data_IF_103159160515
#
_entry.id   IF_103159160515
#
_cell.length_a   1.000
_cell.length_b   1.000
_cell.length_c   1.000
_cell.angle_alpha   90.00
_cell.angle_beta   90.00
_cell.angle_gamma   90.00
#
_symmetry.space_group_name_H-M   'P 1'
#
loop_
_entity.id
_entity.type
_entity.pdbx_description
1 polymer ?
#
# COMPACT_ATOMS: atom_id res chain seq x y z
N UNK A 1 -24.58 -9.08 -62.62
CA UNK A 1 -22.94 -8.78 -62.67
C UNK A 1 -23.05 -6.85 -61.92
N UNK A 2 -23.60 -6.85 -60.20
CA UNK A 2 -23.19 -5.56 -60.33
C UNK A 2 -21.91 -5.88 -58.92
N UNK A 3 -21.07 -4.91 -58.93
CA UNK A 3 -19.98 -4.60 -58.75
C UNK A 3 -20.22 -4.04 -57.39
N UNK A 4 -19.48 -4.45 -56.37
CA UNK A 4 -19.48 -3.84 -54.65
C UNK A 4 -18.68 -2.47 -54.85
N UNK A 5 -19.54 -1.22 -54.37
CA UNK A 5 -18.40 -0.15 -54.14
C UNK A 5 -18.27 -0.50 -52.39
N UNK A 6 -17.24 -0.99 -51.78
CA UNK A 6 -16.98 -1.13 -50.45
C UNK A 6 -15.88 -0.33 -50.11
N UNK A 7 -16.27 0.78 -49.63
CA UNK A 7 -14.53 1.35 -49.09
C UNK A 7 -15.03 1.65 -47.43
N UNK A 8 -13.68 0.85 -46.97
CA UNK A 8 -13.45 0.74 -45.80
C UNK A 8 -14.04 1.93 -45.21
N UNK A 9 -15.21 1.71 -43.75
CA UNK A 9 -15.49 2.65 -42.83
C UNK A 9 -14.00 2.69 -41.77
N UNK A 10 -13.17 3.92 -41.78
CA UNK A 10 -12.04 3.87 -40.96
C UNK A 10 -13.08 3.73 -39.64
N UNK A 11 -12.72 3.09 -38.09
CA UNK A 11 -13.06 3.08 -36.74
C UNK A 11 -13.42 4.67 -36.18
N UNK A 12 -14.30 5.29 -35.75
CA UNK A 12 -14.77 6.65 -34.73
C UNK A 12 -13.09 6.16 -33.62
N UNK A 13 -12.29 7.21 -33.75
CA UNK A 13 -11.40 7.23 -32.44
C UNK A 13 -12.28 7.87 -31.21
N UNK A 14 -13.03 7.17 -30.32
CA UNK A 14 -13.42 7.96 -29.10
C UNK A 14 -12.34 8.30 -28.54
N UNK A 15 -12.68 10.02 -28.41
CA UNK A 15 -12.32 11.20 -28.17
C UNK A 15 -12.62 10.93 -26.81
N UNK A 16 -12.06 10.06 -25.71
CA UNK A 16 -11.77 10.52 -24.34
C UNK A 16 -11.61 11.86 -24.29
N UNK A 17 -12.82 12.73 -23.63
CA UNK A 17 -11.77 14.10 -23.04
C UNK A 17 -10.95 13.97 -22.06
N UNK A 18 -10.15 15.00 -22.62
CA UNK A 18 -9.35 15.05 -21.59
C UNK A 18 -9.39 15.78 -20.26
N UNK A 19 -9.80 15.15 -19.08
CA UNK A 19 -10.19 16.36 -18.03
C UNK A 19 -9.22 15.62 -16.54
N UNK A 20 -7.84 15.63 -17.22
CA UNK A 20 -6.71 15.42 -16.38
C UNK A 20 -6.37 16.78 -16.54
N UNK A 21 -6.31 17.58 -15.42
CA UNK A 21 -5.49 18.57 -15.28
C UNK A 21 -4.15 18.58 -14.93
N UNK A 22 -3.54 19.10 -15.93
CA UNK A 22 -1.77 18.71 -15.75
C UNK A 22 -1.48 19.29 -14.66
N UNK A 23 -0.27 18.59 -14.13
CA UNK A 23 0.22 18.57 -12.70
C UNK A 23 1.39 19.95 -12.70
N UNK A 24 1.23 20.35 -13.74
CA UNK A 24 1.58 21.94 -13.98
C UNK A 24 1.04 23.01 -13.67
N UNK A 25 -0.37 22.83 -13.64
CA UNK A 25 -1.54 23.86 -13.05
C UNK A 25 -1.73 23.74 -11.79
N UNK A 26 -1.40 22.13 -11.16
CA UNK A 26 -1.59 22.23 -9.77
C UNK A 26 -0.68 22.76 -9.25
N UNK A 27 0.69 22.08 -9.55
CA UNK A 27 1.48 23.02 -9.24
C UNK A 27 1.84 24.46 -8.88
N UNK A 28 1.45 25.37 -9.63
CA UNK A 28 1.23 26.90 -9.78
C UNK A 28 0.08 26.88 -8.91
N UNK A 29 -0.75 26.69 -9.05
CA UNK A 29 -1.84 26.80 -7.83
C UNK A 29 -1.76 26.41 -6.86
N UNK A 30 -1.32 24.83 -5.91
CA UNK A 30 -0.97 24.73 -4.79
C UNK A 30 0.29 25.76 -4.57
N UNK A 31 1.57 26.26 -4.91
CA UNK A 31 2.31 27.24 -4.98
C UNK A 31 1.63 28.65 -4.45
N UNK A 32 0.90 28.83 -5.33
CA UNK A 32 0.10 30.17 -5.06
C UNK A 32 -0.50 30.91 -4.11
N UNK A 33 -1.26 29.55 -3.30
CA UNK A 33 -1.95 29.00 -2.27
C UNK A 33 -1.11 29.58 -0.99
N UNK A 34 0.13 28.80 -0.94
CA UNK A 34 0.70 29.26 0.28
C UNK A 34 1.19 30.68 0.59
N UNK A 35 1.26 31.11 1.70
CA UNK A 35 1.65 32.50 2.22
C UNK A 35 2.98 32.36 2.50
N UNK A 36 3.70 32.70 2.25
CA UNK A 36 5.19 32.87 2.57
C UNK A 36 5.76 33.19 3.91
N UNK A 37 5.00 34.29 4.18
CA UNK A 37 5.31 35.34 5.39
C UNK A 37 4.81 34.27 7.22
N UNK A 38 4.04 32.94 6.35
CA UNK A 38 3.47 31.64 7.84
C UNK A 38 5.13 31.05 7.75
N UNK A 39 5.86 30.35 6.94
CA UNK A 39 6.81 29.89 6.64
C UNK A 39 7.91 30.54 7.51
N UNK A 40 8.88 29.98 8.58
CA UNK A 40 9.70 30.51 9.22
C UNK A 40 10.94 30.42 8.80
N UNK A 41 11.34 29.44 8.08
CA UNK A 41 12.63 29.16 7.22
C UNK A 41 12.95 30.42 6.42
N UNK A 42 11.90 30.77 5.42
CA UNK A 42 12.15 31.88 4.29
C UNK A 42 11.76 33.22 4.80
N UNK A 43 11.51 33.33 6.50
CA UNK A 43 11.83 34.90 7.00
C UNK A 43 13.17 34.99 7.49
N UNK A 44 14.27 33.95 7.50
CA UNK A 44 15.35 34.29 7.67
C UNK A 44 16.44 34.48 7.08
N UNK A 45 15.94 34.30 5.58
CA UNK A 45 16.68 34.38 4.36
C UNK A 45 16.23 35.68 3.78
N UNK A 46 15.48 36.54 4.23
CA UNK A 46 15.62 38.48 3.94
C UNK A 46 14.16 38.50 3.33
N UNK A 47 14.02 39.85 3.20
CA UNK A 47 12.44 39.93 3.02
C UNK A 47 12.25 40.08 1.36
N UNK A 48 11.52 39.29 0.57
CA UNK A 48 10.67 39.41 -0.58
C UNK A 48 9.66 40.31 -0.38
N UNK A 49 9.16 41.60 -1.62
CA UNK A 49 7.95 41.86 -1.46
C UNK A 49 6.72 41.04 -2.24
N UNK A 50 5.98 40.19 -1.37
CA UNK A 50 4.91 39.94 -1.92
C UNK A 50 4.06 38.42 -0.66
N UNK A 51 2.93 38.37 -0.29
CA UNK A 51 2.43 37.36 -0.02
C UNK A 51 2.43 36.08 -0.64
N UNK A 52 2.78 36.13 -1.67
CA UNK A 52 2.74 34.49 -2.18
C UNK A 52 4.15 33.67 -2.52
N UNK A 53 4.17 32.41 -2.31
CA UNK A 53 5.35 31.75 -2.80
C UNK A 53 5.85 32.38 -4.06
N UNK A 54 7.05 32.03 -4.02
CA UNK A 54 8.06 32.24 -5.45
C UNK A 54 8.68 30.50 -5.87
N UNK A 55 9.07 30.58 -7.75
CA UNK A 55 9.44 29.46 -7.70
C UNK A 55 10.99 29.59 -7.02
N UNK A 56 11.37 30.39 -6.41
CA UNK A 56 12.81 30.73 -5.86
C UNK A 56 12.60 30.40 -4.31
N UNK A 57 11.55 30.68 -3.79
CA UNK A 57 11.23 30.14 -2.66
C UNK A 57 11.19 28.37 -2.24
N UNK A 58 10.43 27.76 -3.16
CA UNK A 58 10.52 26.23 -2.87
C UNK A 58 11.40 25.75 -3.70
N UNK A 59 12.06 26.10 -4.24
CA UNK A 59 13.75 26.07 -4.49
C UNK A 59 14.19 25.97 -3.43
N UNK A 60 14.54 26.72 -2.84
CA UNK A 60 15.31 27.09 -1.65
C UNK A 60 15.03 25.92 -0.32
N UNK A 61 13.45 26.24 0.11
CA UNK A 61 12.90 25.06 0.80
C UNK A 61 13.11 23.48 0.68
N UNK A 62 13.20 23.13 -0.95
CA UNK A 62 13.46 21.83 -0.84
C UNK A 62 15.10 21.56 -1.49
N UNK A 63 16.10 22.39 -1.58
CA UNK A 63 17.58 22.15 -1.49
C UNK A 63 17.60 22.15 -3.18
N UNK A 64 17.29 23.21 -3.99
CA UNK A 64 17.30 22.83 -5.15
C UNK A 64 17.74 23.75 -5.65
N UNK A 65 17.97 24.21 -7.89
CA UNK A 65 18.42 25.20 -8.03
C UNK A 65 16.37 25.62 -8.19
N UNK A 66 16.48 26.74 -8.72
CA UNK A 66 15.61 27.70 -8.89
C UNK A 66 14.79 26.38 -10.43
N UNK A 67 15.84 26.76 -11.40
CA UNK A 67 15.57 25.92 -12.53
C UNK A 67 15.38 24.37 -12.64
N UNK A 68 15.83 23.99 -11.57
CA UNK A 68 15.29 22.56 -11.11
C UNK A 68 13.64 22.33 -11.21
N UNK A 69 13.56 23.24 -9.96
CA UNK A 69 11.98 23.40 -9.74
C UNK A 69 11.10 23.74 -10.32
N UNK A 70 11.66 24.78 -11.55
CA UNK A 70 10.67 25.17 -12.60
C UNK A 70 10.83 23.95 -13.56
N UNK A 71 11.81 23.40 -14.00
CA UNK A 71 11.36 22.40 -14.82
C UNK A 71 10.10 21.19 -14.18
N UNK A 72 9.86 20.86 -13.11
CA UNK A 72 8.94 20.28 -12.58
C UNK A 72 7.43 21.16 -12.56
N UNK A 73 7.61 22.39 -12.09
CA UNK A 73 6.28 23.53 -12.56
C UNK A 73 6.19 23.45 -13.63
N UNK A 74 6.77 23.30 -14.70
CA UNK A 74 6.64 23.37 -16.11
C UNK A 74 6.34 22.05 -16.75
N UNK A 75 6.47 20.90 -16.01
CA UNK A 75 6.27 19.85 -16.81
C UNK A 75 7.28 19.07 -17.85
N UNK A 76 8.41 19.86 -17.80
CA UNK A 76 9.52 19.10 -18.41
C UNK A 76 9.88 17.60 -18.27
N UNK A 77 10.34 17.00 -19.37
CA UNK A 77 10.87 15.79 -19.42
C UNK A 77 11.72 15.33 -18.60
N UNK A 78 12.06 15.21 -17.32
CA UNK A 78 12.98 14.59 -16.53
C UNK A 78 12.70 13.83 -15.45
N UNK A 79 13.13 13.15 -15.09
CA UNK A 79 13.43 11.79 -13.62
C UNK A 79 13.38 12.71 -12.35
N UNK A 80 12.39 12.96 -11.35
CA UNK A 80 12.15 13.26 -10.33
C UNK A 80 12.51 12.38 -9.17
N UNK A 81 13.37 12.54 -8.12
CA UNK A 81 13.36 11.53 -6.73
C UNK A 81 12.11 11.75 -6.20
N UNK A 82 11.50 10.30 -5.45
CA UNK A 82 11.16 10.28 -4.41
C UNK A 82 10.58 11.66 -3.42
N UNK A 83 12.24 11.38 -3.03
CA UNK A 83 12.33 12.22 -1.75
C UNK A 83 12.47 14.46 -2.20
N UNK A 84 12.55 14.04 -3.39
CA UNK A 84 12.61 15.98 -4.00
C UNK A 84 11.16 15.83 -4.04
N UNK A 85 10.03 14.90 -4.44
CA UNK A 85 8.86 15.10 -4.72
C UNK A 85 8.41 15.31 -3.26
N UNK A 86 8.50 14.60 -2.11
CA UNK A 86 8.23 14.53 -0.66
C UNK A 86 8.48 15.84 -0.22
N UNK A 87 9.48 16.78 -0.19
CA UNK A 87 10.12 18.05 0.07
C UNK A 87 9.07 19.15 -0.38
N UNK A 88 8.97 18.82 -1.70
CA UNK A 88 8.21 19.68 -2.48
C UNK A 88 6.52 19.83 -1.83
N UNK A 89 6.04 18.42 -1.76
CA UNK A 89 4.92 18.15 -0.75
C UNK A 89 4.72 18.99 0.40
N UNK A 90 6.11 18.60 1.14
CA UNK A 90 6.07 19.22 2.42
C UNK A 90 6.20 21.26 2.36
N UNK A 91 7.17 21.25 1.08
CA UNK A 91 7.25 23.36 0.85
C UNK A 91 5.51 23.81 0.70
N UNK A 92 5.21 22.91 0.32
CA UNK A 92 3.78 23.55 -0.94
C UNK A 92 2.28 23.09 0.32
N UNK A 93 2.90 22.55 1.51
CA UNK A 93 1.94 21.85 2.76
C UNK A 93 0.29 21.31 1.70
N UNK A 94 0.92 20.20 1.28
CA UNK A 94 0.45 19.35 0.17
C UNK A 94 -0.84 18.50 1.14
N UNK A 95 -2.11 18.35 1.30
CA UNK A 95 -2.54 17.17 1.51
C UNK A 95 -2.23 15.98 0.75
N UNK A 96 -2.59 15.01 1.98
CA UNK A 96 -1.96 13.74 1.55
C UNK A 96 -2.65 13.43 -0.04
N UNK A 97 -4.12 13.59 -0.15
CA UNK A 97 -4.87 13.76 -1.78
C UNK A 97 -3.61 14.55 -2.57
N UNK A 98 -3.24 15.78 -2.14
CA UNK A 98 -2.84 16.34 -3.30
C UNK A 98 -1.19 15.89 -3.75
N UNK A 99 -0.34 15.35 -2.68
CA UNK A 99 0.56 14.51 -2.67
C UNK A 99 0.53 13.31 -3.32
N UNK A 100 -0.52 12.53 -3.33
CA UNK A 100 -0.68 11.52 -4.04
C UNK A 100 -0.67 12.17 -5.81
N UNK A 101 -1.59 13.15 -6.03
CA UNK A 101 -2.28 13.65 -7.22
C UNK A 101 -0.84 14.00 -8.19
N UNK A 102 0.64 14.55 -7.25
CA UNK A 102 1.65 15.05 -7.46
C UNK A 102 2.49 14.11 -7.75
N UNK A 103 2.55 12.83 -7.18
CA UNK A 103 3.26 11.53 -7.64
C UNK A 103 2.53 10.43 -8.51
N UNK A 104 1.20 11.06 -8.66
CA UNK A 104 0.98 10.11 -10.08
C UNK A 104 1.14 10.80 -11.00
N UNK A 105 1.18 12.28 -11.49
CA UNK A 105 0.98 12.81 -12.72
C UNK A 105 2.81 13.35 -12.89
N UNK A 106 3.43 12.88 -11.95
CA UNK A 106 5.32 13.43 -12.05
C UNK A 106 5.96 11.84 -12.56
N UNK A 107 5.33 10.72 -12.05
CA UNK A 107 6.05 9.52 -11.94
C UNK A 107 5.16 8.61 -12.35
N UNK A 108 4.01 8.81 -12.26
CA UNK A 108 3.04 7.45 -12.60
C UNK A 108 3.23 6.22 -11.06
N UNK A 109 3.91 6.91 -9.89
CA UNK A 109 3.79 6.12 -9.15
C UNK A 109 3.31 6.62 -7.74
N UNK A 110 3.07 5.80 -6.59
CA UNK A 110 2.25 6.46 -5.35
C UNK A 110 3.54 6.99 -4.51
N UNK A 111 3.52 7.61 -3.56
CA UNK A 111 4.46 8.13 -2.47
C UNK A 111 5.07 7.58 -1.96
N UNK A 112 6.46 7.61 -1.57
CA UNK A 112 6.94 5.98 -0.47
C UNK A 112 6.07 6.43 0.60
N UNK A 113 5.77 5.27 1.49
CA UNK A 113 4.78 5.81 2.64
C UNK A 113 5.93 6.03 3.44
N UNK A 114 6.20 7.56 4.30
CA UNK A 114 7.11 8.32 4.75
C UNK A 114 6.70 7.53 6.50
N UNK A 115 7.15 6.36 6.61
CA UNK A 115 7.07 6.23 8.36
C UNK A 115 7.17 7.41 9.64
N UNK A 116 6.01 7.89 9.63
CA UNK A 116 5.90 8.24 11.39
C UNK A 116 4.35 8.75 11.40
N UNK A 117 3.49 7.50 10.99
CA UNK A 117 2.27 7.42 12.30
C UNK A 117 3.00 7.30 13.84
N UNK A 118 2.95 8.10 14.25
CA UNK A 118 3.02 8.49 15.68
C UNK A 118 2.27 7.45 16.79
N UNK A 119 0.97 6.59 15.73
CA UNK A 119 0.38 5.39 16.82
C UNK A 119 -0.17 4.34 16.06
N UNK A 120 0.22 2.91 16.73
CA UNK A 120 -0.01 1.97 16.19
C UNK A 120 -1.20 2.18 14.86
N UNK A 121 -1.02 1.62 13.73
CA UNK A 121 -2.25 1.56 12.78
C UNK A 121 -3.71 1.39 13.56
N UNK A 122 -4.16 2.76 14.24
CA UNK A 122 -5.68 2.15 14.73
C UNK A 122 -6.44 2.53 13.44
N UNK A 123 -7.01 1.39 13.11
CA UNK A 123 -8.36 1.26 12.00
C UNK A 123 -9.32 2.41 12.13
N UNK A 124 -9.69 2.85 11.08
CA UNK A 124 -10.82 4.10 11.10
C UNK A 124 -12.14 3.62 11.41
N UNK A 125 -12.66 3.86 12.03
CA UNK A 125 -13.92 3.12 12.60
C UNK A 125 -15.05 3.45 11.25
N UNK A 126 -15.03 4.08 10.06
CA UNK A 126 -16.20 3.38 8.67
C UNK A 126 -15.15 2.31 8.35
N UNK A 127 -14.27 2.15 8.08
CA UNK A 127 -13.35 0.73 7.66
C UNK A 127 -13.36 -0.31 9.00
N UNK A 128 -13.97 -0.43 10.41
CA UNK A 128 -14.11 -1.29 10.80
C UNK A 128 -15.63 -1.69 11.26
N UNK A 129 -16.07 -0.55 10.50
CA UNK A 129 -17.96 -1.16 10.55
C UNK A 129 -18.08 -1.46 9.57
N UNK A 130 -17.58 -1.64 8.34
CA UNK A 130 -17.77 -2.17 7.05
C UNK A 130 -17.33 -3.61 6.70
N UNK A 131 -16.08 -3.91 8.09
CA UNK A 131 -15.57 -5.00 8.27
C UNK A 131 -16.73 -6.02 8.78
N UNK A 132 -17.86 -5.70 9.81
CA UNK A 132 -18.76 -5.91 10.42
C UNK A 132 -20.03 -6.85 9.36
N UNK A 133 -20.17 -5.53 8.19
CA UNK A 133 -20.76 -6.11 6.88
C UNK A 133 -20.17 -7.56 6.01
N UNK A 134 -19.34 -7.60 6.13
CA UNK A 134 -18.89 -8.70 5.24
C UNK A 134 -19.42 -10.07 6.38
N UNK A 135 -20.04 -9.99 7.33
CA UNK A 135 -20.56 -11.42 7.33
C UNK A 135 -21.83 -12.29 6.74
N UNK A 136 -21.82 -13.16 6.40
CA UNK A 136 -20.80 -14.07 7.10
C UNK A 136 -19.38 -14.89 6.50
N UNK A 137 -18.89 -13.86 5.81
CA UNK A 137 -17.94 -14.38 5.27
C UNK A 137 -16.50 -14.16 6.62
N UNK A 138 -15.29 -14.33 6.64
CA UNK A 138 -14.05 -14.14 7.44
C UNK A 138 -13.41 -12.95 6.63
N UNK A 139 -13.79 -12.13 8.00
CA UNK A 139 -12.97 -10.92 7.15
C UNK A 139 -11.88 -10.35 8.42
N UNK A 140 -10.73 -9.45 8.26
CA UNK A 140 -10.17 -8.62 9.25
C UNK A 140 -9.16 -7.54 8.65
N UNK A 141 -8.75 -6.95 9.26
CA UNK A 141 -7.77 -5.86 9.05
C UNK A 141 -6.61 -6.17 9.74
N UNK A 142 -5.13 -5.53 9.00
CA UNK A 142 -3.69 -5.88 9.38
C UNK A 142 -2.89 -4.68 8.78
N UNK A 143 -2.04 -4.74 9.80
CA UNK A 143 -0.97 -3.72 9.23
C UNK A 143 -0.22 -4.22 8.35
N UNK A 144 1.01 -3.27 8.09
CA UNK A 144 2.40 -3.62 7.30
C UNK A 144 2.76 -5.02 7.54
N UNK A 145 3.02 -4.91 8.76
CA UNK A 145 3.43 -6.42 9.35
C UNK A 145 2.62 -7.81 9.78
N UNK A 146 1.29 -7.74 9.05
CA UNK A 146 0.59 -8.55 9.24
C UNK A 146 0.17 -8.94 11.12
N UNK A 147 -0.09 -7.96 11.62
CA UNK A 147 -0.84 -7.64 12.96
C UNK A 147 -2.08 -7.58 12.68
N UNK A 148 -3.33 -8.44 13.18
CA UNK A 148 -4.64 -7.77 13.22
C UNK A 148 -4.97 -6.87 13.69
N UNK A 149 -5.62 -6.09 13.24
CA UNK A 149 -5.72 -4.21 13.75
C UNK A 149 -7.19 -4.87 14.55
N UNK A 150 -7.99 -5.62 13.60
CA UNK A 150 -9.51 -5.82 13.88
C UNK A 150 -10.20 -7.41 13.01
N UNK A 151 -10.80 -7.79 13.24
CA UNK A 151 -11.60 -9.41 12.96
C UNK A 151 -12.81 -8.76 13.25
N UNK A 152 -13.24 -9.58 12.10
CA UNK A 152 -15.30 -9.85 12.49
C UNK A 152 -15.39 -11.22 13.00
N UNK A 153 -16.61 -11.43 13.95
CA UNK A 153 -17.20 -12.45 14.47
C UNK A 153 -16.72 -13.60 13.49
N UNK A 154 -17.44 -13.52 12.32
CA UNK A 154 -16.54 -14.88 11.48
C UNK A 154 -15.08 -15.67 11.47
N UNK A 155 -14.20 -14.30 11.27
CA UNK A 155 -12.97 -14.76 11.29
C UNK A 155 -12.68 -15.23 12.54
N UNK A 156 -12.81 -14.65 13.65
CA UNK A 156 -12.72 -14.96 14.98
C UNK A 156 -13.24 -16.44 15.29
N UNK A 157 -14.54 -16.93 15.12
CA UNK A 157 -14.73 -18.07 14.74
C UNK A 157 -13.76 -18.98 14.17
N UNK A 158 -13.66 -18.83 12.75
CA UNK A 158 -13.12 -19.86 11.94
C UNK A 158 -11.41 -19.52 12.50
N UNK A 159 -10.69 -18.68 13.02
CA UNK A 159 -9.37 -18.73 13.30
C UNK A 159 -9.09 -17.89 14.82
N UNK A 160 -9.57 -18.85 15.83
CA UNK A 160 -9.48 -18.28 17.39
C UNK A 160 -8.02 -17.25 17.42
N UNK A 161 -7.29 -17.36 17.17
CA UNK A 161 -5.32 -17.01 16.67
C UNK A 161 -6.16 -15.25 17.31
N UNK A 162 -7.16 -15.05 16.32
CA UNK A 162 -7.26 -13.67 16.35
C UNK A 162 -7.47 -12.67 17.28
N UNK A 163 -8.24 -13.74 18.40
CA UNK A 163 -8.42 -12.90 19.78
C UNK A 163 -7.34 -13.30 20.45
N UNK A 164 -5.74 -13.39 20.12
CA UNK A 164 -4.89 -13.22 21.06
C UNK A 164 -4.17 -11.94 21.53
N UNK A 165 -3.25 -12.30 22.66
CA UNK A 165 -2.73 -10.26 22.92
C UNK A 165 -2.26 -9.93 21.87
N UNK A 166 -1.45 -10.46 20.68
CA UNK A 166 -0.62 -10.07 19.60
C UNK A 166 -0.83 -11.09 18.31
N UNK A 167 -2.21 -11.03 17.95
CA UNK A 167 -2.57 -11.86 17.30
C UNK A 167 -2.05 -11.05 15.60
N UNK A 168 -0.97 -12.12 14.66
CA UNK A 168 -0.43 -12.00 13.65
C UNK A 168 -0.37 -13.24 13.00
N UNK A 169 -1.15 -12.78 11.58
CA UNK A 169 -1.41 -14.29 10.59
C UNK A 169 -0.31 -14.63 10.10
N UNK A 170 1.53 -14.06 9.97
CA UNK A 170 1.99 -14.54 9.86
C UNK A 170 3.09 -15.67 10.83
N UNK A 171 3.11 -14.71 11.95
CA UNK A 171 3.40 -15.68 13.14
C UNK A 171 2.78 -17.40 13.19
N UNK A 172 1.06 -16.74 13.43
CA UNK A 172 0.19 -18.15 13.19
C UNK A 172 0.61 -19.31 12.31
N UNK A 173 0.40 -18.70 11.07
CA UNK A 173 0.58 -19.07 9.95
C UNK A 173 2.02 -19.83 9.83
N UNK A 174 2.78 -19.28 10.06
CA UNK A 174 3.87 -20.30 9.86
C UNK A 174 4.47 -20.98 11.26
N UNK A 175 4.19 -20.92 12.38
CA UNK A 175 4.75 -20.94 14.01
C UNK A 175 3.59 -22.29 14.52
N UNK A 176 2.37 -21.85 14.33
CA UNK A 176 1.40 -22.53 15.33
C UNK A 176 1.16 -24.08 14.97
N UNK A 177 0.58 -24.72 15.55
CA UNK A 177 0.42 -26.20 15.15
C UNK A 177 -0.95 -26.26 14.74
N UNK A 178 -1.41 -25.58 15.61
CA UNK A 178 -3.14 -25.29 14.54
C UNK A 178 -3.39 -24.91 13.22
N UNK A 179 -2.53 -23.83 12.73
CA UNK A 179 -2.15 -23.61 11.43
C UNK A 179 -1.77 -24.77 10.96
N UNK A 180 -0.73 -25.69 11.13
CA UNK A 180 0.28 -26.77 10.59
C UNK A 180 -1.17 -27.92 10.65
N UNK A 181 -2.38 -28.25 10.83
CA UNK A 181 -3.10 -28.85 11.23
C UNK A 181 -4.41 -28.51 10.41
N UNK A 182 -4.58 -27.30 10.75
CA UNK A 182 -5.95 -26.72 9.94
C UNK A 182 -5.69 -26.28 8.41
N UNK A 183 -4.04 -26.17 8.01
CA UNK A 183 -3.80 -25.72 6.42
C UNK A 183 -3.37 -27.14 5.60
N UNK A 184 -3.93 -27.21 4.57
CA UNK A 184 -3.66 -28.55 3.80
C UNK A 184 -2.64 -28.25 3.21
N UNK A 185 -1.85 -28.82 2.90
CA UNK A 185 -0.59 -29.27 2.12
C UNK A 185 0.61 -27.70 2.45
N UNK A 186 0.64 -27.91 3.81
CA UNK A 186 1.00 -26.66 4.13
C UNK A 186 2.50 -25.96 4.17
N UNK A 187 3.52 -27.05 3.41
CA UNK A 187 4.52 -26.57 3.21
C UNK A 187 4.59 -25.69 2.15
N UNK A 188 3.73 -26.35 0.82
CA UNK A 188 3.48 -25.81 -0.30
C UNK A 188 2.65 -24.21 -0.44
N UNK A 189 1.47 -24.39 -0.08
CA UNK A 189 0.78 -23.59 -0.26
C UNK A 189 0.32 -22.35 0.92
N UNK A 190 1.39 -22.74 2.12
CA UNK A 190 1.25 -21.46 3.02
C UNK A 190 2.79 -20.97 2.99
N UNK A 191 3.83 -22.17 3.66
CA UNK A 191 5.21 -21.69 3.56
C UNK A 191 6.00 -21.02 2.18
N UNK A 192 5.78 -21.37 1.70
CA UNK A 192 6.39 -21.47 -0.05
C UNK A 192 6.13 -19.96 -0.55
N UNK A 193 4.55 -19.54 0.08
CA UNK A 193 3.95 -18.32 -0.49
C UNK A 193 3.90 -17.06 0.26
N UNK A 194 4.35 -17.27 2.07
CA UNK A 194 4.58 -16.30 3.29
C UNK A 194 6.00 -15.85 3.16
N UNK A 195 6.72 -16.90 3.28
CA UNK A 195 8.16 -16.70 3.20
C UNK A 195 8.93 -16.05 2.07
N UNK A 196 8.60 -15.39 0.74
CA UNK A 196 8.56 -14.49 0.18
C UNK A 196 8.00 -13.60 0.27
N UNK A 197 6.67 -13.54 0.70
CA UNK A 197 6.34 -12.22 1.06
C UNK A 197 6.87 -11.19 2.30
N UNK A 198 7.35 -12.14 3.48
CA UNK A 198 7.96 -11.78 4.34
C UNK A 198 9.79 -10.87 3.99
N UNK A 199 10.44 -11.67 3.27
CA UNK A 199 11.32 -11.56 1.99
C UNK A 199 11.25 -9.72 1.30
N UNK A 200 9.81 -9.63 1.01
CA UNK A 200 9.65 -8.76 0.08
C UNK A 200 9.17 -7.92 0.59
N UNK A 201 8.78 -7.53 1.90
CA UNK A 201 8.45 -6.91 2.81
C UNK A 201 9.72 -6.18 3.71
N UNK A 202 10.20 -6.89 3.61
CA UNK A 202 11.70 -7.29 5.03
C UNK A 202 12.84 -5.91 3.69
N UNK A 203 12.62 -6.40 2.09
CA UNK A 203 13.39 -5.88 1.34
C UNK A 203 12.95 -4.39 1.06
N UNK A 204 11.79 -4.00 0.91
CA UNK A 204 11.17 -2.74 0.69
C UNK A 204 11.37 -1.73 2.24
N UNK A 205 11.04 -2.11 3.33
CA UNK A 205 11.03 -1.78 4.88
C UNK A 205 12.58 -2.14 5.42
N UNK A 206 13.91 -1.54 5.13
CA UNK A 206 14.85 -2.05 6.04
C UNK A 206 15.31 -1.71 7.22
N UNK A 207 14.82 -0.75 7.79
CA UNK A 207 14.74 -0.34 9.20
C UNK A 207 13.77 -0.84 10.06
N UNK A 208 12.40 -1.30 9.78
CA UNK A 208 11.43 -2.43 9.87
C UNK A 208 11.87 -3.09 11.13
N UNK A 209 12.29 -2.64 12.58
CA UNK A 209 12.52 -3.73 13.50
C UNK A 209 11.35 -4.98 14.06
N UNK A 210 10.30 -4.64 13.74
CA UNK A 210 8.93 -5.64 13.83
C UNK A 210 9.38 -6.68 12.94
N UNK A 211 9.34 -6.46 11.64
CA UNK A 211 9.77 -7.36 10.54
C UNK A 211 10.17 -8.68 10.41
N UNK A 212 11.39 -7.57 11.17
CA UNK A 212 13.03 -8.60 11.36
C UNK A 212 12.78 -9.53 12.72
N UNK A 213 11.99 -9.00 13.40
CA UNK A 213 12.08 -9.66 14.59
C UNK A 213 11.31 -10.83 14.17
N UNK A 214 10.12 -10.16 13.65
CA UNK A 214 9.02 -11.64 13.11
C UNK A 214 9.61 -12.63 12.40
N UNK A 215 10.71 -12.40 11.29
CA UNK A 215 11.07 -13.03 10.89
C UNK A 215 12.08 -13.97 11.30
N UNK A 216 13.11 -13.43 12.05
CA UNK A 216 13.64 -14.01 13.40
C UNK A 216 13.22 -15.19 14.48
N UNK A 217 11.79 -14.80 14.83
CA UNK A 217 11.18 -15.93 15.35
C UNK A 217 10.31 -17.22 14.75
N UNK A 218 9.82 -16.68 13.55
CA UNK A 218 9.75 -17.76 12.90
C UNK A 218 10.88 -18.87 12.02
N UNK A 219 12.13 -18.03 12.11
CA UNK A 219 13.09 -19.04 11.23
C UNK A 219 13.55 -19.94 12.81
N UNK A 220 13.81 -19.28 13.61
CA UNK A 220 13.78 -20.03 15.16
C UNK A 220 13.08 -21.03 15.42
N UNK A 221 11.72 -20.79 15.32
CA UNK A 221 10.53 -21.45 15.84
C UNK A 221 10.42 -23.11 14.94
N UNK A 222 10.86 -22.81 13.30
CA UNK A 222 10.53 -23.41 12.79
C UNK A 222 11.68 -24.11 11.54
N UNK A 223 11.95 -24.99 12.13
CA UNK A 223 13.26 -25.52 11.16
C UNK A 223 13.01 -25.87 9.47
N UNK A 224 11.53 -25.82 9.18
CA UNK A 224 10.98 -26.11 7.73
C UNK A 224 11.13 -24.83 7.16
N UNK A 225 10.65 -23.79 7.69
CA UNK A 225 10.48 -21.92 7.54
C UNK A 225 11.85 -21.94 7.03
N UNK A 226 13.29 -22.08 8.27
CA UNK A 226 14.45 -22.18 7.89
C UNK A 226 15.17 -22.66 6.84
N UNK A 227 14.74 -23.95 6.46
CA UNK A 227 15.31 -24.69 5.49
C UNK A 227 14.45 -24.00 4.35
N UNK A 228 13.46 -23.52 4.29
CA UNK A 228 12.68 -22.92 3.21
C UNK A 228 13.15 -21.92 2.60
N UNK A 229 13.56 -21.01 3.75
CA UNK A 229 14.04 -19.52 3.68
C UNK A 229 15.70 -19.55 2.98
N UNK A 230 16.32 -20.63 2.97
CA UNK A 230 18.10 -20.57 2.97
C UNK A 230 17.49 -21.24 1.21
N UNK A 231 16.76 -22.35 0.91
CA UNK A 231 17.03 -22.46 -0.54
C UNK A 231 16.11 -21.84 -1.35
N UNK A 232 15.29 -20.59 -0.74
CA UNK A 232 14.33 -20.11 -1.70
C UNK A 232 14.24 -18.33 -1.61
N UNK A 233 14.75 -18.00 -2.94
CA UNK A 233 15.06 -16.45 -3.08
C UNK A 233 14.47 -15.81 -3.84
N UNK A 234 13.44 -16.44 -4.36
CA UNK A 234 11.83 -16.07 -4.70
C UNK A 234 11.32 -14.89 -3.93
N UNK A 235 10.95 -13.99 -5.39
CA UNK A 235 10.57 -12.82 -4.93
C UNK A 235 9.20 -13.02 -5.64
N UNK A 236 7.49 -12.64 -4.88
CA UNK A 236 6.42 -12.85 -5.28
C UNK A 236 5.64 -11.86 -5.22
N UNK A 237 5.52 -10.71 -6.57
CA UNK A 237 4.14 -10.00 -6.39
C UNK A 237 2.37 -10.06 -5.68
N UNK A 238 2.39 -9.56 -4.61
CA UNK A 238 1.84 -9.68 -3.50
C UNK A 238 0.17 -9.92 -4.34
N UNK A 239 -0.18 -11.46 -4.45
CA UNK A 239 -0.97 -11.64 -5.08
C UNK A 239 -2.37 -11.47 -4.34
N UNK A 240 -3.03 -10.47 -4.66
CA UNK A 240 -4.48 -9.78 -4.64
C UNK A 240 -5.74 -10.79 -4.19
N UNK A 241 -5.16 -12.32 -3.95
CA UNK A 241 -5.33 -12.81 -3.43
C UNK A 241 -4.59 -14.22 -2.77
N UNK A 242 -5.11 -15.34 -2.37
CA UNK A 242 -4.11 -16.27 -1.71
C UNK A 242 -5.22 -17.37 -1.84
N UNK A 243 -5.10 -18.74 -2.39
CA UNK A 243 -6.13 -19.87 -2.50
C UNK A 243 -5.53 -20.71 -1.25
N UNK A 244 -6.86 -21.37 -0.47
CA UNK A 244 -5.90 -22.32 1.00
C UNK A 244 -7.23 -23.23 0.60
N UNK A 245 -6.80 -24.55 0.62
CA UNK A 245 -7.68 -25.56 1.53
C UNK A 245 -7.45 -25.69 2.80
N UNK A 246 -8.49 -25.82 3.39
CA UNK A 246 -8.45 -26.04 5.50
C UNK A 246 -9.31 -26.98 5.89
N UNK A 247 -8.70 -27.51 6.50
CA UNK A 247 -9.62 -28.26 8.10
C UNK A 247 -10.36 -27.55 8.97
N UNK A 248 -11.58 -26.36 9.15
CA UNK A 248 -11.57 -26.07 10.22
C UNK A 248 -12.38 -27.02 10.98
N UNK A 249 -12.04 -26.82 12.67
CA UNK A 249 -13.24 -27.26 13.26
C UNK A 249 -14.56 -26.53 13.80
N UNK A 250 -14.69 -25.83 13.39
CA UNK A 250 -16.43 -25.01 12.92
C UNK A 250 -16.71 -25.48 11.98
N UNK A 251 -16.41 -26.09 10.86
CA UNK A 251 -16.99 -26.97 9.83
C UNK A 251 -17.05 -28.07 9.64
N UNK A 252 -16.00 -29.08 11.00
CA UNK A 252 -16.44 -30.37 11.45
C UNK A 252 -15.38 -31.13 10.85
N UNK A 253 -14.12 -30.24 10.39
CA UNK A 253 -12.59 -31.05 9.70
C UNK A 253 -13.40 -31.08 8.11
N UNK A 254 -14.19 -30.80 7.77
CA UNK A 254 -14.31 -31.43 5.62
C UNK A 254 -13.41 -30.14 5.54
N UNK A 255 -12.74 -30.49 4.41
CA UNK A 255 -12.17 -30.24 3.14
C UNK A 255 -12.57 -28.46 2.92
N UNK A 256 -12.47 -27.20 3.38
CA UNK A 256 -12.94 -26.10 2.80
C UNK A 256 -11.88 -25.36 1.96
N UNK A 257 -12.34 -25.21 0.70
CA UNK A 257 -11.81 -24.11 -0.06
C UNK A 257 -11.78 -22.86 0.04
N UNK A 258 -10.71 -22.05 -0.15
CA UNK A 258 -11.32 -20.34 0.31
C UNK A 258 -10.07 -19.36 -0.32
N UNK A 259 -10.38 -18.49 -0.85
CA UNK A 259 -9.82 -17.44 -1.30
C UNK A 259 -9.47 -16.37 -0.79
N UNK A 260 -8.65 -15.65 0.28
CA UNK A 260 -8.49 -14.72 0.53
C UNK A 260 -8.49 -13.07 -0.64
N UNK A 261 -9.15 -12.62 -0.23
CA UNK A 261 -9.19 -11.29 -0.89
C UNK A 261 -8.31 -9.80 -0.36
N UNK A 262 -7.43 -8.86 -1.28
CA UNK A 262 -6.86 -8.26 -0.16
C UNK A 262 -7.08 -6.97 -0.32
N UNK A 263 -7.02 -6.12 -0.07
CA UNK A 263 -7.76 -5.05 -0.25
C UNK A 263 -7.15 -3.85 0.59
N UNK A 264 -6.35 -2.34 -0.20
CA UNK A 264 -5.80 -1.65 0.69
C UNK A 264 -7.14 -0.48 0.57
N UNK A 265 -7.53 0.11 1.92
CA UNK A 265 -8.44 1.52 2.15
C UNK A 265 -7.44 2.75 1.20
N UNK A 266 -8.25 3.20 0.28
CA UNK A 266 -7.20 4.62 -0.73
C UNK A 266 -6.85 5.17 0.59
N UNK A 267 -7.65 5.73 1.84
CA UNK A 267 -7.09 6.75 3.29
C UNK A 267 -6.10 6.12 3.93
N UNK A 268 -6.11 4.77 3.99
CA UNK A 268 -4.97 3.94 4.64
C UNK A 268 -4.45 2.67 4.28
N UNK A 269 -3.49 3.59 3.38
CA UNK A 269 -2.57 2.85 2.12
C UNK A 269 -1.80 1.19 3.04
N UNK A 270 -1.54 1.69 4.37
CA UNK A 270 -0.44 0.87 5.66
C UNK A 270 -1.84 -0.28 6.58
N UNK A 271 -2.73 -0.35 5.89
CA UNK A 271 -3.57 -1.44 6.27
C UNK A 271 -4.43 -1.67 4.89
N UNK A 272 -4.43 -3.41 5.36
CA UNK A 272 -5.06 -4.21 4.50
C UNK A 272 -6.44 -4.84 5.08
N UNK A 273 -7.15 -4.53 3.89
CA UNK A 273 -8.48 -5.30 4.58
C UNK A 273 -8.81 -6.68 4.06
N UNK A 274 -9.13 -7.80 4.97
CA UNK A 274 -9.03 -9.34 3.80
C UNK A 274 -10.51 -9.74 4.13
N UNK A 275 -10.73 -10.16 2.63
CA UNK A 275 -12.18 -10.97 2.83
C UNK A 275 -11.84 -12.81 2.91
N UNK A 276 -12.08 -13.46 3.47
CA UNK A 276 -11.90 -14.46 3.16
C UNK A 276 -13.00 -15.38 2.61
N UNK A 277 -13.64 -15.46 1.35
CA UNK A 277 -14.43 -16.47 0.52
C UNK A 277 -14.34 -17.92 0.16
N UNK A 278 -15.29 -18.82 0.24
CA UNK A 278 -15.46 -19.79 0.21
C UNK A 278 -15.40 -19.92 -1.39
N UNK A 279 -14.71 -21.28 -2.09
CA UNK A 279 -15.04 -21.55 -3.15
C UNK A 279 -15.30 -22.75 -3.46
N UNK A 280 -16.97 -23.06 -4.21
CA UNK A 280 -17.03 -24.27 -4.23
C UNK A 280 -16.60 -25.32 -5.05
#
# INVERSE_FOLDING_TARGET
>A
MENQDQRPERPATVTCAPHAQSVSRLLRAWRERVDRRRIPELRRWGHRSGTRMSQADVARLTGVSEGWYRALETGAPREFSDAFLLRVAEALQLSETETLTLFLGVSGRRPPVSGTHDGLPTADPATVALLEHQAPHPAYLSDAAWNILAANSPMTEWFPFALGPRPNLMRWALTSAEAREQILDWEDTCARIYLPMLRVASHGAPKNAEIRALIDEILDTNGTCRRIWAEQHAVVEHPGGHRLRLRLPCHGGVETRVTSHVLVPAEQPDVRFVIVTTVD
#
